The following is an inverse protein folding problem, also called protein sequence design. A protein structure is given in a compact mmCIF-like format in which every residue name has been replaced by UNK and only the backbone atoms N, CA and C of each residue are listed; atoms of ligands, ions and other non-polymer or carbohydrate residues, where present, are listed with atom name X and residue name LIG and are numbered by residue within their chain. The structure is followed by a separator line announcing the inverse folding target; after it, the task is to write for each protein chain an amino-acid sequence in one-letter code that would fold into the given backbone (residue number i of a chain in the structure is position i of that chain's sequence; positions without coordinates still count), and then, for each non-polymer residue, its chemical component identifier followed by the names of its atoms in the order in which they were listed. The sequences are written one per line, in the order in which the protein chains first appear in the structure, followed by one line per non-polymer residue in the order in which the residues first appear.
data_IF_603884460501
#
_entry.id   IF_603884460501
#
_cell.length_a   1.000
_cell.length_b   1.000
_cell.length_c   1.000
_cell.angle_alpha   90.00
_cell.angle_beta   90.00
_cell.angle_gamma   90.00
#
_symmetry.space_group_name_H-M   'P 1'
#
loop_
_entity.id
_entity.type
_entity.pdbx_description
1 polymer ?
#
# COMPACT_ATOMS: atom_id res chain seq x y z
N UNK A 1 -17.29 11.67 -6.11
CA UNK A 1 -16.22 10.30 -5.21
C UNK A 1 -16.72 9.12 -5.29
N UNK A 2 -16.32 7.43 -6.18
CA UNK A 2 -16.53 6.32 -5.76
C UNK A 2 -16.34 6.20 -4.57
N UNK A 3 -15.37 6.59 -3.45
CA UNK A 3 -16.23 6.39 -1.75
C UNK A 3 -17.36 7.51 -1.17
N UNK A 4 -17.44 8.06 -1.72
CA UNK A 4 -18.42 9.19 -1.40
C UNK A 4 -20.04 8.49 -2.08
N UNK A 5 -19.86 7.65 -3.21
CA UNK A 5 -21.21 7.19 -4.01
C UNK A 5 -21.24 5.61 -3.29
N UNK A 6 -20.57 5.00 -2.82
CA UNK A 6 -20.67 4.04 -2.09
C UNK A 6 -20.29 4.31 -0.49
N UNK A 7 -20.50 5.73 0.05
CA UNK A 7 -20.88 5.90 1.46
C UNK A 7 -19.30 4.90 2.09
N UNK A 8 -18.90 4.66 1.79
CA UNK A 8 -17.52 4.31 2.31
C UNK A 8 -16.15 4.97 2.99
N UNK A 9 -15.29 4.74 3.94
CA UNK A 9 -14.41 5.55 4.06
C UNK A 9 -13.10 5.07 3.70
N UNK A 10 -12.32 5.89 3.20
CA UNK A 10 -10.90 5.44 3.02
C UNK A 10 -10.03 5.08 4.11
N UNK A 11 -9.31 3.89 4.62
CA UNK A 11 -7.91 4.56 6.03
C UNK A 11 -6.72 4.30 5.12
N UNK A 12 -6.36 3.90 4.31
CA UNK A 12 -4.98 3.65 3.66
C UNK A 12 -4.73 3.66 2.34
N UNK A 13 -3.91 3.76 2.13
CA UNK A 13 -3.51 3.73 0.22
C UNK A 13 -2.62 2.87 0.49
N UNK A 14 -2.52 2.03 0.02
CA UNK A 14 -1.74 0.59 -0.07
C UNK A 14 -0.74 0.53 -0.91
N UNK A 15 0.14 0.57 -1.61
CA UNK A 15 1.51 0.36 -2.33
C UNK A 15 1.97 -1.55 -2.54
N UNK A 16 1.52 -2.00 -3.44
CA UNK A 16 2.07 -3.37 -3.24
C UNK A 16 3.76 -3.31 -4.01
N UNK A 17 4.33 -2.71 -4.35
CA UNK A 17 5.24 -2.28 -5.06
C UNK A 17 5.80 -1.01 -5.56
N UNK A 18 6.86 -0.45 -6.49
CA UNK A 18 6.88 0.67 -6.69
C UNK A 18 6.88 0.57 -8.32
N UNK A 19 6.03 1.44 -8.85
CA UNK A 19 5.66 1.42 -10.64
C UNK A 19 6.35 1.91 -10.91
N UNK A 20 7.38 1.49 -12.40
CA UNK A 20 8.03 2.10 -13.21
C UNK A 20 7.10 2.89 -14.36
N UNK A 21 5.85 1.78 -14.66
CA UNK A 21 5.30 2.22 -15.93
C UNK A 21 3.96 3.09 -15.73
N UNK A 22 3.60 3.85 -14.28
CA UNK A 22 2.68 4.69 -13.88
C UNK A 22 2.94 5.32 -12.79
N UNK A 23 2.73 6.77 -13.13
CA UNK A 23 2.40 7.14 -11.57
C UNK A 23 1.59 6.60 -10.86
N UNK A 24 1.70 6.78 -9.28
CA UNK A 24 0.53 5.92 -8.68
C UNK A 24 -0.33 7.76 -7.98
N UNK A 25 -1.29 6.71 -8.36
CA UNK A 25 -2.84 8.05 -7.21
C UNK A 25 -2.96 8.44 -5.81
N UNK A 26 -1.57 7.89 -5.09
CA UNK A 26 -2.02 7.66 -3.87
C UNK A 26 -1.42 8.78 -2.93
N UNK A 27 -0.27 9.80 -3.45
CA UNK A 27 -0.31 11.47 -2.91
C UNK A 27 -1.59 12.06 -2.71
N UNK A 28 -2.34 11.87 -3.99
CA UNK A 28 -3.22 12.75 -4.23
C UNK A 28 -4.46 12.10 -3.65
N UNK A 29 -4.93 11.04 -3.67
CA UNK A 29 -5.75 10.62 -2.62
C UNK A 29 -5.45 10.74 -1.43
N UNK A 30 -4.50 10.33 -0.68
CA UNK A 30 -3.98 10.96 0.37
C UNK A 30 -4.48 12.39 0.97
N UNK A 31 -3.58 13.39 0.13
CA UNK A 31 -4.34 14.68 0.36
C UNK A 31 -5.23 15.15 0.52
N UNK A 32 -5.91 14.43 -0.48
CA UNK A 32 -7.77 14.65 -0.91
C UNK A 32 -8.74 13.98 0.19
N UNK A 33 -8.12 12.89 1.02
CA UNK A 33 -8.92 12.03 2.11
C UNK A 33 -8.22 12.43 3.22
N UNK A 34 -6.97 12.41 3.70
CA UNK A 34 -6.33 12.89 4.73
C UNK A 34 -5.94 11.86 5.33
N UNK A 35 -6.41 10.22 4.97
CA UNK A 35 -5.54 9.23 4.98
C UNK A 35 -4.05 8.60 4.64
N UNK A 36 -3.60 7.81 5.15
CA UNK A 36 -2.44 7.57 5.56
C UNK A 36 -1.42 6.16 3.96
N UNK A 37 -0.77 6.81 3.50
CA UNK A 37 -0.01 6.07 2.46
C UNK A 37 0.90 4.98 3.10
N UNK A 38 0.81 3.77 2.65
CA UNK A 38 1.43 2.54 3.06
C UNK A 38 2.33 2.12 1.87
N UNK A 39 3.82 2.12 2.02
CA UNK A 39 4.24 1.17 1.06
C UNK A 39 4.92 0.10 1.52
N UNK A 40 5.64 -1.18 1.34
CA UNK A 40 6.85 -1.77 1.30
C UNK A 40 7.76 -1.01 1.97
N UNK A 41 9.09 -1.21 3.06
CA UNK A 41 9.79 -1.36 3.96
C UNK A 41 11.26 -0.92 2.61
N UNK A 42 11.01 -2.15 2.11
CA UNK A 42 12.29 -1.92 1.04
C UNK A 42 12.09 -1.16 -0.38
N UNK A 43 11.30 -0.51 -0.74
CA UNK A 43 10.47 0.75 -1.59
C UNK A 43 11.45 1.95 -1.60
N UNK A 44 12.34 2.10 -0.51
CA UNK A 44 13.03 3.93 -0.72
C UNK A 44 12.33 4.58 -0.91
N UNK A 45 11.35 4.98 -0.43
CA UNK A 45 10.31 6.28 -0.65
C UNK A 45 10.61 6.93 0.47
N UNK A 46 10.45 8.17 0.25
CA UNK A 46 11.29 9.21 1.77
C UNK A 46 9.28 9.75 2.05
N UNK A 47 8.70 9.66 0.85
CA UNK A 47 7.30 10.61 1.53
C UNK A 47 6.22 9.68 2.10
N UNK A 48 6.36 8.13 2.15
CA UNK A 48 5.16 7.59 2.85
C UNK A 48 5.02 7.49 4.17
N UNK A 49 3.63 7.63 4.48
CA UNK A 49 3.38 7.64 6.11
C UNK A 49 3.76 6.43 6.93
N UNK A 50 4.12 5.16 6.13
CA UNK A 50 4.01 4.29 6.46
C UNK A 50 5.01 3.49 6.01
N UNK A 51 5.57 2.28 6.31
CA UNK A 51 6.60 1.06 5.55
C UNK A 51 6.44 -0.09 6.14
N UNK A 52 5.79 -0.79 5.67
CA UNK A 52 5.36 -2.62 6.28
C UNK A 52 6.77 -3.20 6.03
N UNK A 53 7.10 -3.81 7.18
CA UNK A 53 7.92 -5.07 6.62
C UNK A 53 7.66 -6.32 6.40
N UNK A 54 8.10 -7.90 6.41
CA UNK A 54 7.27 -8.64 6.14
C UNK A 54 6.67 -9.55 7.11
N UNK A 55 5.49 -10.14 6.96
CA UNK A 55 4.71 -10.56 8.62
C UNK A 55 4.13 -9.78 8.81
N UNK A 56 3.89 -8.67 8.74
CA UNK A 56 3.46 -6.86 9.47
C UNK A 56 1.86 -7.14 9.05
N UNK A 57 1.10 -6.89 10.41
CA UNK A 57 -0.49 -6.84 10.14
C UNK A 57 -1.07 -5.78 10.29
N UNK A 58 -1.37 -5.05 9.04
CA UNK A 58 -2.31 -3.89 9.37
C UNK A 58 -3.79 -3.94 9.65
N UNK A 59 -4.37 -3.34 10.06
CA UNK A 59 -5.47 -3.76 10.50
C UNK A 59 -6.72 -2.25 10.15
N UNK A 60 -7.80 -3.52 9.12
CA UNK A 60 -8.80 -2.53 8.57
C UNK A 60 -10.08 -3.13 9.51
N UNK A 61 -10.39 -2.56 10.46
CA UNK A 61 -11.75 -3.00 11.48
C UNK A 61 -11.64 -4.20 11.62
N UNK A 62 -12.04 -5.43 11.38
CA UNK A 62 -12.23 -6.53 11.25
C UNK A 62 -11.61 -7.48 10.49
N UNK A 63 -11.05 -6.81 9.62
CA UNK A 63 -10.47 -7.69 8.46
C UNK A 63 -8.94 -7.35 8.80
N UNK A 64 -7.85 -8.12 8.51
CA UNK A 64 -6.69 -8.05 8.81
C UNK A 64 -5.91 -8.53 7.63
N UNK A 65 -4.99 -7.42 7.48
CA UNK A 65 -4.10 -7.84 6.06
C UNK A 65 -2.18 -7.70 6.63
N UNK A 66 -1.83 -9.26 6.27
CA UNK A 66 -0.54 -9.23 6.58
C UNK A 66 0.25 -9.37 5.13
N UNK A 67 1.55 -8.20 5.47
CA UNK A 67 2.41 -8.23 4.48
C UNK A 67 3.26 -9.61 4.46
N UNK A 68 3.39 -9.98 3.01
CA UNK A 68 4.10 -11.37 2.29
C UNK A 68 5.57 -10.54 1.51
N UNK A 69 6.18 -11.39 1.64
CA UNK A 69 7.39 -10.90 0.74
C UNK A 69 7.47 -12.03 -0.45
N UNK A 70 7.58 -11.17 -1.57
CA UNK A 70 7.63 -12.01 -2.45
C UNK A 70 9.20 -11.67 -3.22
N UNK A 71 9.59 -12.62 -3.63
CA UNK A 71 10.98 -12.41 -4.87
C UNK A 71 10.57 -12.35 -5.68
N UNK A 72 11.07 -10.96 -6.47
CA UNK A 72 10.84 -10.28 -7.12
C UNK A 72 11.04 -11.35 -8.75
N UNK A 73 10.09 -11.44 -9.65
CA UNK A 73 10.26 -12.59 -11.05
C UNK A 73 10.98 -11.68 -11.89
N UNK A 74 11.41 -10.20 -11.93
CA UNK A 74 12.15 -10.11 -12.79
C UNK A 74 13.41 -9.06 -11.89
N UNK A 75 14.77 -9.04 -12.13
CA UNK A 75 15.23 -8.19 -11.66
C UNK A 75 15.24 -6.81 -11.70
N UNK A 76 14.51 -5.95 -12.37
CA UNK A 76 14.02 -4.60 -12.23
C UNK A 76 13.21 -4.29 -11.38
N UNK A 77 12.78 -4.79 -10.86
CA UNK A 77 12.11 -4.37 -9.58
C UNK A 77 12.10 -4.70 -8.35
N UNK A 78 13.60 -4.09 -7.57
CA UNK A 78 13.83 -4.39 -6.00
C UNK A 78 13.29 -4.48 -5.12
N UNK A 79 11.54 -4.09 -5.23
CA UNK A 79 10.66 -4.09 -4.65
C UNK A 79 9.85 -5.49 -3.75
N UNK A 80 10.03 -5.55 -2.87
CA UNK A 80 9.00 -6.75 -2.29
C UNK A 80 7.84 -6.61 -2.54
N UNK A 81 7.09 -7.33 -3.18
CA UNK A 81 5.42 -6.90 -3.72
C UNK A 81 5.28 -7.76 -2.02
N UNK A 82 4.23 -6.80 -1.80
CA UNK A 82 3.36 -7.16 -0.27
C UNK A 82 2.17 -8.06 -1.11
N UNK A 83 2.59 -9.24 -0.76
CA UNK A 83 0.99 -10.13 -1.18
C UNK A 83 -0.06 -10.03 -0.16
N UNK A 84 -1.03 -9.39 -0.17
CA UNK A 84 -2.42 -9.09 0.34
C UNK A 84 -3.21 -10.50 0.67
N UNK A 85 -2.70 -10.97 1.97
CA UNK A 85 -4.21 -12.25 2.28
C UNK A 85 -4.67 -11.23 3.41
N UNK A 86 -5.84 -11.60 3.21
CA UNK A 86 -7.20 -11.16 4.13
C UNK A 86 -7.15 -12.48 5.08
N UNK A 87 -6.86 -12.03 6.62
CA UNK A 87 -6.84 -13.41 7.54
C UNK A 87 -7.86 -13.23 8.19
#
# INVERSE_FOLDING_TARGET
MLLEEVGVTLRYCLETHLHADHITGTDRLCRLTGYRSVVPHNARVRGADYQMRDGEILKLGDTQIQALSATPKEPQHPVIPIVITLI
#
